data_IF_057809903860
#
_entry.id   IF_057809903860
#
_cell.length_a   1.000
_cell.length_b   1.000
_cell.length_c   1.000
_cell.angle_alpha   90.00
_cell.angle_beta   90.00
_cell.angle_gamma   90.00
#
_symmetry.space_group_name_H-M   'P 1'
#
loop_
_entity.id
_entity.type
_entity.pdbx_description
1 polymer ?
#
# COMPACT_ATOMS: atom_id res chain seq x y z
N UNK A 1 11.67 2.83 28.70
CA UNK A 1 10.24 2.28 29.47
C UNK A 1 9.34 1.43 28.50
N UNK A 2 9.08 -0.24 28.62
CA UNK A 2 8.82 -1.16 28.44
C UNK A 2 7.50 -0.84 27.81
N UNK A 3 7.26 -0.65 26.49
CA UNK A 3 5.77 -1.26 25.80
C UNK A 3 5.76 -2.75 25.87
N UNK A 4 5.03 -3.18 26.98
CA UNK A 4 4.73 -4.49 27.46
C UNK A 4 3.17 -4.59 26.09
N UNK A 5 3.55 -5.36 25.20
CA UNK A 5 2.96 -5.70 23.84
C UNK A 5 1.20 -6.11 24.18
N UNK A 6 0.36 -5.56 23.85
CA UNK A 6 -0.55 -5.23 23.16
C UNK A 6 -1.43 -7.00 23.22
N UNK A 7 -0.36 -8.18 22.97
CA UNK A 7 -0.83 -9.08 22.61
C UNK A 7 -0.53 -10.00 23.91
N UNK A 8 0.22 -9.71 24.94
CA UNK A 8 0.37 -10.12 26.68
C UNK A 8 -0.57 -10.28 27.08
N UNK A 9 -1.26 -9.07 26.48
CA UNK A 9 -2.72 -8.69 27.75
C UNK A 9 -3.96 -9.31 27.00
N UNK A 10 -3.74 -10.05 25.56
CA UNK A 10 -4.84 -10.18 25.17
C UNK A 10 -5.00 -11.55 25.52
N UNK A 11 -3.98 -12.42 26.03
CA UNK A 11 -3.24 -13.31 26.12
C UNK A 11 -3.96 -13.97 27.92
N UNK A 12 -3.34 -12.72 28.66
CA UNK A 12 -3.65 -12.52 30.33
C UNK A 12 -5.73 -12.64 30.22
N UNK A 13 -6.38 -11.92 29.48
CA UNK A 13 -7.81 -12.04 29.18
C UNK A 13 -8.07 -13.27 28.82
N UNK A 14 -7.83 -14.26 27.72
CA UNK A 14 -7.86 -15.15 26.98
C UNK A 14 -7.89 -16.33 28.48
N UNK A 15 -7.23 -16.88 29.48
CA UNK A 15 -7.06 -17.48 30.73
C UNK A 15 -7.83 -16.96 31.99
N UNK A 16 -8.04 -15.60 32.17
CA UNK A 16 -9.03 -15.25 32.99
C UNK A 16 -10.57 -15.84 32.52
N UNK A 17 -11.09 -15.74 30.70
CA UNK A 17 -12.38 -16.23 31.05
C UNK A 17 -12.19 -18.01 30.90
N UNK A 18 -11.10 -18.79 30.73
CA UNK A 18 -11.15 -19.84 30.92
C UNK A 18 -11.59 -20.04 32.33
N UNK A 19 -11.16 -19.42 33.16
CA UNK A 19 -11.39 -19.77 34.70
C UNK A 19 -13.12 -19.56 35.10
N UNK A 20 -13.64 -19.38 34.55
CA UNK A 20 -15.14 -18.66 34.76
C UNK A 20 -16.46 -19.67 34.68
N UNK A 21 -15.62 -20.48 34.11
CA UNK A 21 -16.24 -21.69 33.35
C UNK A 21 -16.92 -22.58 34.45
N UNK A 22 -17.79 -22.46 35.03
CA UNK A 22 -18.44 -23.17 36.11
C UNK A 22 -20.35 -23.16 35.97
N UNK A 23 -21.39 -24.08 35.20
CA UNK A 23 -22.70 -24.12 35.25
C UNK A 23 -23.51 -23.51 34.59
N UNK A 24 -23.92 -24.11 34.03
CA UNK A 24 -25.33 -23.35 32.61
C UNK A 24 -25.84 -21.47 32.52
N UNK A 25 -25.69 -21.21 33.57
CA UNK A 25 -26.10 -19.73 33.52
C UNK A 25 -24.27 -18.95 33.26
N UNK A 26 -23.18 -19.93 33.54
CA UNK A 26 -21.71 -19.92 33.15
C UNK A 26 -21.43 -20.11 32.07
N UNK A 27 -22.10 -21.10 31.27
CA UNK A 27 -21.99 -21.67 29.94
C UNK A 27 -22.31 -20.31 29.12
N UNK A 28 -23.66 -19.51 29.34
CA UNK A 28 -23.82 -18.77 28.51
C UNK A 28 -23.22 -17.23 28.56
N UNK A 29 -22.93 -16.94 29.76
CA UNK A 29 -21.98 -16.11 30.53
C UNK A 29 -20.79 -16.03 29.78
N UNK A 30 -19.81 -17.79 29.48
CA UNK A 30 -19.13 -17.74 29.51
C UNK A 30 -18.81 -18.00 27.37
N UNK A 31 -19.97 -18.06 26.70
CA UNK A 31 -19.92 -17.70 25.44
C UNK A 31 -20.08 -16.62 24.99
N UNK A 32 -20.68 -16.32 25.53
CA UNK A 32 -20.77 -14.50 25.31
C UNK A 32 -19.34 -13.30 25.49
N UNK A 33 -18.83 -14.54 26.68
CA UNK A 33 -17.52 -14.05 26.89
C UNK A 33 -16.39 -13.99 25.82
N UNK A 34 -16.43 -15.27 25.52
CA UNK A 34 -15.50 -16.23 24.76
C UNK A 34 -15.83 -15.21 23.24
N UNK A 35 -17.23 -14.74 22.91
CA UNK A 35 -17.41 -14.46 21.75
C UNK A 35 -16.84 -12.68 21.74
N UNK A 36 -16.98 -12.02 22.60
CA UNK A 36 -16.32 -10.77 22.84
C UNK A 36 -14.86 -10.99 22.78
N UNK A 37 -14.13 -11.78 23.10
CA UNK A 37 -13.01 -12.06 23.24
C UNK A 37 -12.37 -11.96 21.66
N UNK A 38 -12.92 -12.79 20.97
CA UNK A 38 -12.66 -13.32 19.46
C UNK A 38 -13.02 -11.89 18.90
N UNK A 39 -13.82 -11.18 19.22
CA UNK A 39 -14.14 -10.07 18.19
C UNK A 39 -13.23 -8.65 18.21
N UNK A 40 -12.86 -9.03 19.79
CA UNK A 40 -11.34 -7.76 19.88
C UNK A 40 -10.10 -8.12 19.51
N UNK A 41 -10.09 -9.45 19.79
CA UNK A 41 -8.68 -10.35 19.21
C UNK A 41 -8.96 -10.17 17.38
N UNK A 42 -9.97 -10.12 16.89
CA UNK A 42 -9.77 -9.72 15.47
C UNK A 42 -9.62 -7.97 15.40
N UNK A 43 -10.20 -7.55 16.08
CA UNK A 43 -9.81 -5.99 16.10
C UNK A 43 -8.34 -5.58 16.16
N UNK A 44 -8.00 -6.45 17.16
CA UNK A 44 -6.56 -5.86 17.77
C UNK A 44 -5.38 -6.67 16.65
N UNK A 45 -5.94 -8.01 16.04
CA UNK A 45 -5.03 -8.19 14.77
C UNK A 45 -5.00 -7.90 13.64
N UNK A 46 -6.25 -6.51 13.20
CA UNK A 46 -6.78 -5.41 12.16
C UNK A 46 -5.65 -4.24 12.53
N UNK A 47 -5.52 -3.83 13.59
CA UNK A 47 -4.65 -2.57 14.22
C UNK A 47 -3.02 -3.83 14.21
N UNK A 48 -2.91 -3.89 14.63
CA UNK A 48 -1.48 -4.88 14.64
C UNK A 48 -1.20 -4.68 13.29
N UNK A 49 -1.92 -5.29 12.11
CA UNK A 49 -1.51 -5.09 10.67
C UNK A 49 -1.39 -3.76 10.05
N UNK A 50 -2.12 -2.96 10.20
CA UNK A 50 -1.96 -1.36 9.95
C UNK A 50 -1.06 -0.91 10.68
N UNK A 51 -0.22 -1.05 11.70
CA UNK A 51 0.99 -0.82 12.17
C UNK A 51 1.92 -1.44 11.46
N UNK A 52 2.21 -2.78 11.12
CA UNK A 52 2.63 -3.31 10.41
C UNK A 52 3.62 -2.67 9.10
N UNK A 53 2.24 -2.03 8.76
CA UNK A 53 2.49 -1.93 7.40
C UNK A 53 3.12 -0.09 7.44
N UNK A 54 2.47 0.29 8.91
CA UNK A 54 2.85 1.96 8.81
C UNK A 54 4.82 1.93 9.02
N UNK A 55 5.00 0.93 9.76
CA UNK A 55 6.34 0.68 9.90
C UNK A 55 7.36 -0.10 8.64
N UNK A 56 6.62 -0.84 7.92
CA UNK A 56 6.92 -0.88 6.66
C UNK A 56 7.75 0.00 5.50
N UNK A 57 6.21 1.22 5.48
CA UNK A 57 6.86 2.22 5.28
C UNK A 57 7.76 2.95 5.30
N UNK A 58 7.74 3.39 6.91
CA UNK A 58 8.56 4.03 7.81
C UNK A 58 10.53 2.99 7.25
N UNK A 59 10.02 2.25 7.17
CA UNK A 59 11.55 1.47 6.69
C UNK A 59 11.90 1.91 5.53
N UNK A 60 11.36 2.40 4.69
CA UNK A 60 11.29 2.45 3.35
C UNK A 60 11.60 4.01 2.74
N UNK A 61 11.62 4.96 4.22
CA UNK A 61 11.75 6.12 4.39
C UNK A 61 10.80 7.14 3.73
N UNK A 62 9.20 6.34 3.59
CA UNK A 62 8.20 6.71 4.14
C UNK A 62 7.69 7.87 4.80
N UNK A 63 7.39 9.37 4.97
CA UNK A 63 7.27 10.06 6.12
C UNK A 63 5.26 9.85 6.58
N UNK A 64 5.81 8.53 7.62
CA UNK A 64 4.87 8.06 8.42
C UNK A 64 4.55 8.55 9.89
N UNK A 65 3.59 9.16 10.31
CA UNK A 65 3.46 9.64 11.61
C UNK A 65 2.21 8.73 12.37
N UNK A 66 2.55 7.37 12.75
CA UNK A 66 2.24 6.64 13.23
C UNK A 66 1.52 7.06 14.71
N UNK A 67 0.55 7.76 14.79
CA UNK A 67 -0.42 8.36 16.09
C UNK A 67 -0.48 7.01 17.06
N UNK A 68 0.39 6.18 17.55
CA UNK A 68 -0.34 5.34 18.69
C UNK A 68 -0.55 5.34 19.44
N UNK A 69 -0.55 6.26 20.09
CA UNK A 69 -0.69 7.05 21.38
C UNK A 69 -2.55 6.79 21.61
N UNK A 70 -3.24 7.27 20.20
CA UNK A 70 -4.68 7.09 20.08
C UNK A 70 -5.55 5.57 20.37
N UNK A 71 -4.23 5.00 19.64
CA UNK A 71 -5.25 3.45 20.02
C UNK A 71 -4.31 2.99 21.47
N UNK A 72 -3.98 3.48 22.50
CA UNK A 72 -4.66 3.40 23.80
C UNK A 72 -5.25 3.83 24.70
N UNK A 73 -5.83 5.11 24.04
CA UNK A 73 -6.95 5.55 24.86
C UNK A 73 -8.10 4.90 25.53
N UNK A 74 -8.24 3.97 24.43
CA UNK A 74 -9.35 3.18 24.98
C UNK A 74 -9.02 1.82 25.90
N UNK A 75 -7.34 1.69 25.97
CA UNK A 75 -7.30 0.62 27.07
C UNK A 75 -7.38 0.74 28.30
N UNK A 76 -7.16 1.90 28.54
CA UNK A 76 -6.76 2.17 30.22
C UNK A 76 -8.00 2.27 31.06
N UNK A 77 -9.46 2.62 29.97
CA UNK A 77 -10.40 2.50 31.00
C UNK A 77 -10.52 1.99 30.86
N UNK A 78 -10.54 0.70 30.09
CA UNK A 78 -11.20 -0.69 30.18
C UNK A 78 -10.23 -1.76 31.10
N UNK A 79 -8.79 -1.21 31.26
CA UNK A 79 -8.39 -2.02 32.35
C UNK A 79 -8.99 -2.16 33.59
N UNK A 80 -9.38 -0.49 33.81
CA UNK A 80 -9.44 -0.32 35.17
C UNK A 80 -11.01 -0.61 35.39
N UNK A 81 -11.94 -1.33 34.39
CA UNK A 81 -13.39 -1.37 34.76
C UNK A 81 -13.07 -2.97 35.03
N UNK A 82 -12.18 -3.47 34.08
CA UNK A 82 -12.14 -4.64 34.15
C UNK A 82 -11.14 -5.62 35.24
N UNK A 83 -10.31 -4.56 35.98
CA UNK A 83 -9.92 -4.94 37.75
C UNK A 83 -10.91 -5.13 38.64
N UNK A 84 -12.29 -4.85 38.90
CA UNK A 84 -13.47 -4.72 39.13
C UNK A 84 -14.31 -5.86 39.18
N UNK A 85 -14.21 -6.65 37.63
CA UNK A 85 -15.21 -7.99 36.57
C UNK A 85 -15.16 -7.47 35.76
N UNK A 86 -16.09 -8.21 34.96
CA UNK A 86 -16.04 -8.20 33.39
C UNK A 86 -16.22 -6.64 33.13
N UNK A 87 -16.18 -6.23 32.07
CA UNK A 87 -16.39 -4.77 31.66
C UNK A 87 -17.92 -5.37 31.31
N UNK A 88 -18.84 -4.50 31.71
CA UNK A 88 -20.16 -4.14 30.73
C UNK A 88 -20.07 -3.68 29.55
N UNK A 89 -21.02 -4.10 29.12
CA UNK A 89 -21.09 -3.71 27.61
C UNK A 89 -21.15 -2.41 26.48
N UNK A 90 -21.45 -1.61 27.95
CA UNK A 90 -20.84 -0.24 27.28
C UNK A 90 -19.14 0.09 27.17
N UNK A 91 -18.53 -0.93 28.21
CA UNK A 91 -16.93 -0.39 28.13
C UNK A 91 -16.74 -1.15 26.77
N UNK A 92 -16.95 -2.38 26.78
CA UNK A 92 -16.66 -3.41 25.34
C UNK A 92 -16.82 -3.05 24.33
N UNK A 93 -18.19 -2.56 23.99
CA UNK A 93 -18.56 -1.53 22.95
C UNK A 93 -17.40 -0.41 22.71
N UNK A 94 -16.96 0.66 23.51
CA UNK A 94 -16.52 1.42 23.68
C UNK A 94 -15.14 1.21 23.00
N UNK A 95 -14.44 0.28 23.91
CA UNK A 95 -13.11 -0.04 23.57
C UNK A 95 -13.11 -0.66 21.74
N UNK A 96 -14.14 -1.59 21.65
CA UNK A 96 -13.83 -2.19 19.95
C UNK A 96 -13.97 -0.97 19.04
N UNK A 97 -14.97 0.38 19.72
CA UNK A 97 -15.17 1.36 18.46
C UNK A 97 -13.52 2.39 18.32
N UNK A 98 -12.86 2.52 19.58
CA UNK A 98 -11.92 3.21 19.89
C UNK A 98 -10.22 2.15 19.11
N UNK A 99 -10.48 1.16 19.17
CA UNK A 99 -9.73 0.23 18.45
C UNK A 99 -9.54 0.04 16.96
N UNK A 100 -11.20 0.40 16.74
CA UNK A 100 -11.83 -0.03 15.29
C UNK A 100 -11.17 1.59 14.65
N UNK A 101 -11.65 2.77 15.03
CA UNK A 101 -11.09 3.76 14.81
C UNK A 101 -9.66 4.77 14.45
N UNK A 102 -9.03 3.82 15.79
CA UNK A 102 -6.95 3.84 15.55
C UNK A 102 -7.13 3.31 14.37
N UNK A 103 -7.52 1.88 14.05
CA UNK A 103 -7.49 1.06 12.93
C UNK A 103 -7.20 1.91 11.58
N UNK A 104 -8.52 2.55 11.99
CA UNK A 104 -8.96 3.32 10.19
C UNK A 104 -7.72 4.32 10.30
N UNK A 105 -7.79 5.26 11.21
CA UNK A 105 -7.01 6.29 10.97
C UNK A 105 -5.41 6.10 10.76
N UNK A 106 -4.92 5.09 10.91
CA UNK A 106 -3.24 4.49 10.48
C UNK A 106 -3.17 3.79 9.03
N UNK A 107 -4.76 3.46 9.05
CA UNK A 107 -5.17 2.82 7.46
C UNK A 107 -5.00 4.12 6.40
N UNK A 108 -5.53 5.46 6.73
CA UNK A 108 -5.75 6.49 6.03
C UNK A 108 -4.72 7.31 5.97
N UNK A 109 -3.76 7.30 7.11
CA UNK A 109 -2.10 7.74 6.88
C UNK A 109 -0.93 6.29 5.97
N UNK A 110 -1.63 5.73 6.42
CA UNK A 110 -0.55 4.34 5.32
C UNK A 110 -0.98 4.74 3.92
N UNK A 111 -2.04 4.98 3.85
CA UNK A 111 -2.21 5.57 2.12
C UNK A 111 -1.74 6.44 1.36
N UNK A 112 -2.25 7.61 2.41
CA UNK A 112 -0.92 8.77 1.95
C UNK A 112 0.14 8.66 1.58
N UNK A 113 0.91 8.33 2.95
CA UNK A 113 2.02 8.27 2.80
C UNK A 113 2.42 7.06 1.82
N UNK A 114 2.05 5.81 1.38
CA UNK A 114 2.36 5.03 0.03
C UNK A 114 1.99 5.73 -1.25
N UNK A 115 1.02 6.43 -1.66
CA UNK A 115 0.65 6.93 -2.56
C UNK A 115 1.86 8.14 -2.85
N UNK A 116 2.01 9.18 -1.61
CA UNK A 116 3.27 10.76 -1.70
C UNK A 116 4.72 9.65 -1.91
N UNK A 117 4.86 8.84 -1.33
CA UNK A 117 6.50 8.21 -1.18
C UNK A 117 6.37 7.32 -2.75
N UNK A 118 5.16 6.51 -3.00
CA UNK A 118 5.32 5.64 -4.35
C UNK A 118 5.56 6.50 -5.06
N UNK A 119 4.76 7.81 -5.42
CA UNK A 119 4.73 8.78 -6.30
C UNK A 119 6.21 9.44 -6.64
N UNK A 120 6.91 9.87 -5.70
CA UNK A 120 8.23 10.30 -5.31
C UNK A 120 9.24 8.88 -5.60
N UNK A 121 9.04 8.30 -5.91
CA UNK A 121 10.11 6.93 -6.00
C UNK A 121 10.00 7.06 -7.56
N UNK A 122 8.85 6.78 -8.47
CA UNK A 122 8.64 6.87 -9.31
C UNK A 122 8.97 7.73 -10.68
N UNK A 123 8.81 9.26 -10.05
CA UNK A 123 9.17 10.58 -10.50
C UNK A 123 10.77 10.70 -10.90
N UNK A 124 11.44 9.70 -9.96
CA UNK A 124 12.74 9.32 -9.42
C UNK A 124 13.62 8.61 -10.84
N UNK A 125 12.70 7.35 -11.39
CA UNK A 125 12.79 6.82 -12.46
C UNK A 125 13.69 7.62 -13.57
N UNK A 126 14.09 7.60 -14.50
CA UNK A 126 14.64 7.87 -15.65
C UNK A 126 14.00 6.89 -16.96
N UNK A 127 12.37 7.09 -16.80
CA UNK A 127 11.78 6.26 -17.58
C UNK A 127 11.94 6.43 -19.18
N UNK A 128 12.11 7.45 -19.50
CA UNK A 128 12.64 7.82 -20.87
C UNK A 128 13.86 7.57 -21.33
N UNK A 129 14.85 6.93 -20.60
CA UNK A 129 15.33 5.61 -21.02
C UNK A 129 15.21 4.21 -21.83
N UNK A 130 13.97 3.86 -20.90
CA UNK A 130 13.24 2.57 -21.90
C UNK A 130 13.51 2.60 -23.29
N UNK A 131 12.97 3.37 -24.38
CA UNK A 131 13.44 3.17 -25.49
C UNK A 131 15.05 2.88 -26.09
N UNK A 132 15.72 2.90 -24.89
CA UNK A 132 17.17 3.00 -25.02
C UNK A 132 17.89 1.89 -24.90
N UNK A 133 16.73 1.00 -24.26
CA UNK A 133 16.95 -0.53 -23.48
C UNK A 133 17.09 -1.78 -25.14
N UNK A 134 17.91 -2.48 -24.90
CA UNK A 134 17.61 -4.13 -25.70
C UNK A 134 16.46 -4.19 -25.90
N UNK A 135 15.80 -4.62 -27.34
CA UNK A 135 14.77 -4.62 -27.68
C UNK A 135 14.04 -5.95 -26.73
N UNK A 136 14.21 -7.01 -26.83
CA UNK A 136 14.17 -7.51 -25.68
C UNK A 136 13.63 -7.66 -24.48
N UNK A 137 14.27 -6.12 -24.00
CA UNK A 137 13.99 -6.12 -22.47
C UNK A 137 13.02 -5.22 -22.36
N UNK A 138 12.58 -4.17 -23.34
CA UNK A 138 11.60 -2.76 -23.81
C UNK A 138 10.50 -3.05 -22.95
N UNK A 139 10.03 -4.26 -23.80
CA UNK A 139 8.72 -4.71 -23.30
C UNK A 139 8.45 -4.61 -21.74
N UNK A 140 10.09 -6.04 -21.40
CA UNK A 140 9.47 -6.05 -20.38
C UNK A 140 9.37 -4.95 -18.61
N UNK A 141 10.52 -3.63 -19.22
CA UNK A 141 10.53 -2.71 -18.60
C UNK A 141 9.35 -1.87 -18.56
N UNK A 142 8.68 -1.92 -19.56
CA UNK A 142 7.37 -1.12 -19.62
C UNK A 142 5.71 -1.97 -18.91
N UNK A 143 6.29 -3.13 -18.87
CA UNK A 143 4.99 -3.94 -18.18
C UNK A 143 5.32 -3.64 -16.40
N UNK A 144 6.96 -3.49 -16.36
CA UNK A 144 7.16 -3.08 -15.14
C UNK A 144 6.55 -1.79 -14.39
N UNK A 145 7.16 -0.82 -15.45
CA UNK A 145 6.13 0.25 -15.10
C UNK A 145 4.48 0.60 -14.89
N UNK A 146 3.72 -0.13 -15.69
CA UNK A 146 2.50 -0.14 -15.53
C UNK A 146 2.32 -0.57 -14.08
N UNK A 147 2.85 -1.80 -13.47
CA UNK A 147 2.61 -2.81 -12.83
C UNK A 147 3.05 -1.66 -11.62
N UNK A 148 4.30 -0.79 -11.72
CA UNK A 148 4.55 -0.16 -10.29
C UNK A 148 3.45 1.32 -10.04
N UNK A 149 3.31 1.71 -11.77
CA UNK A 149 2.08 2.68 -11.79
C UNK A 149 0.60 2.33 -11.02
N UNK A 150 0.25 1.12 -11.24
CA UNK A 150 -0.68 0.17 -10.79
C UNK A 150 -0.77 0.30 -9.65
N UNK A 151 0.08 -0.20 -8.90
CA UNK A 151 0.59 -0.13 -7.19
C UNK A 151 0.47 1.03 -6.73
N UNK A 152 1.66 2.22 -7.13
CA UNK A 152 1.03 3.64 -6.50
C UNK A 152 -0.27 3.79 -6.39
N UNK A 153 -1.35 3.55 -7.13
CA UNK A 153 -2.95 3.77 -7.51
C UNK A 153 -3.05 3.09 -6.55
N UNK A 154 -3.25 2.20 -5.41
CA UNK A 154 -3.93 1.13 -5.42
C UNK A 154 -4.22 2.02 -3.75
N UNK A 155 -5.60 1.27 -3.79
CA UNK A 155 -6.50 1.67 -2.56
C UNK A 155 -6.53 1.46 -1.43
N UNK A 156 -5.53 0.43 -1.57
CA UNK A 156 -5.35 -0.66 -0.22
C UNK A 156 -3.62 -0.86 -0.21
N UNK A 157 -2.94 -0.89 0.81
CA UNK A 157 -1.53 -1.45 1.02
C UNK A 157 -1.35 -2.51 1.65
N UNK A 158 -0.24 -3.50 1.64
CA UNK A 158 0.30 -4.41 2.36
C UNK A 158 1.29 -4.34 2.67
N UNK A 159 1.97 -5.09 3.32
CA UNK A 159 3.40 -5.49 3.53
C UNK A 159 4.23 -5.72 2.21
N UNK A 160 3.45 -6.61 1.89
CA UNK A 160 3.77 -7.45 0.45
C UNK A 160 3.67 -6.90 -0.31
N UNK A 161 2.90 -5.55 -0.72
CA UNK A 161 2.33 -4.80 -1.74
C UNK A 161 3.98 -4.10 -1.87
N UNK A 162 4.24 -3.35 -0.86
CA UNK A 162 5.44 -2.64 -0.45
C UNK A 162 6.55 -3.30 -1.06
N UNK A 163 7.03 -4.84 -0.50
CA UNK A 163 7.87 -5.33 -0.67
C UNK A 163 8.29 -5.61 -2.34
N UNK A 164 6.74 -5.84 -3.12
CA UNK A 164 6.86 -6.30 -4.46
C UNK A 164 6.99 -5.24 -5.58
N UNK A 165 6.55 -3.70 -4.80
CA UNK A 165 6.72 -2.29 -5.41
C UNK A 165 8.64 -2.32 -5.31
N UNK A 166 8.77 -2.06 -4.20
CA UNK A 166 10.59 -2.50 -4.14
C UNK A 166 11.18 -3.06 -5.07
N UNK A 167 10.91 -4.22 -5.09
CA UNK A 167 11.49 -5.50 -6.23
C UNK A 167 11.66 -4.95 -7.55
N UNK A 168 10.52 -4.58 -7.88
CA UNK A 168 10.01 -3.99 -8.97
C UNK A 168 10.84 -2.79 -9.68
N UNK A 169 10.83 -1.73 -8.45
CA UNK A 169 10.96 -0.36 -8.48
C UNK A 169 12.71 -0.57 -8.55
N UNK A 170 13.46 -1.37 -7.77
CA UNK A 170 14.84 -1.87 -8.08
C UNK A 170 15.21 -2.89 -9.11
N UNK A 171 14.65 -3.52 -10.24
CA UNK A 171 14.68 -4.08 -11.24
C UNK A 171 14.99 -3.20 -12.15
N UNK A 172 13.98 -2.19 -12.55
CA UNK A 172 13.65 -1.35 -13.22
C UNK A 172 14.53 0.30 -12.88
N UNK A 173 15.19 0.49 -12.04
CA UNK A 173 16.05 1.78 -11.85
C UNK A 173 17.18 0.85 -12.46
N UNK A 174 17.39 -0.67 -11.64
CA UNK A 174 18.74 -0.99 -12.47
C UNK A 174 18.76 -1.60 -13.84
N UNK A 175 18.07 -1.58 -14.67
CA UNK A 175 18.02 -2.02 -16.06
C UNK A 175 18.13 -0.32 -16.68
N UNK A 176 17.73 0.79 -16.16
CA UNK A 176 17.64 1.91 -16.78
C UNK A 176 18.92 2.79 -16.28
N UNK A 177 19.65 2.08 -15.19
CA UNK A 177 20.54 3.03 -14.99
C UNK A 177 22.16 3.26 -16.44
N UNK A 178 22.29 1.98 -16.68
CA UNK A 178 23.07 2.19 -17.84
C UNK A 178 22.64 2.61 -19.13
N UNK A 179 21.33 2.58 -19.42
CA UNK A 179 21.08 3.07 -20.82
C UNK A 179 20.78 4.23 -20.80
N UNK A 180 21.42 4.72 -22.37
CA UNK A 180 21.63 6.06 -22.47
C UNK A 180 20.73 6.63 -22.74
N UNK A 181 21.10 8.33 -22.66
CA UNK A 181 20.03 9.18 -22.54
C UNK A 181 19.25 9.12 -24.52
N UNK A 182 17.73 9.34 -24.32
CA UNK A 182 17.45 9.40 -25.21
C UNK A 182 17.76 10.54 -26.24
N UNK A 183 17.59 10.37 -27.70
CA UNK A 183 17.94 11.93 -28.46
C UNK A 183 16.43 12.55 -28.63
N UNK A 184 17.10 13.80 -28.17
CA UNK A 184 15.95 14.95 -27.70
C UNK A 184 14.84 15.07 -28.98
N UNK A 185 15.35 14.40 -30.32
CA UNK A 185 14.29 14.72 -31.10
C UNK A 185 13.31 13.28 -31.05
N UNK A 186 13.47 12.40 -30.55
CA UNK A 186 13.23 11.11 -30.28
C UNK A 186 12.02 11.53 -29.13
N UNK A 187 12.59 12.02 -27.77
CA UNK A 187 11.83 12.82 -26.85
C UNK A 187 10.55 13.77 -27.31
N UNK A 188 11.00 14.39 -28.32
CA UNK A 188 9.64 15.59 -29.00
C UNK A 188 9.09 15.02 -29.72
N UNK A 189 9.52 13.40 -30.45
CA UNK A 189 8.27 13.03 -31.31
C UNK A 189 7.01 12.30 -30.13
N UNK A 190 7.93 11.39 -29.13
CA UNK A 190 7.18 10.87 -28.60
C UNK A 190 5.89 11.45 -28.12
N UNK A 191 6.96 12.82 -27.09
CA UNK A 191 5.73 13.69 -26.51
C UNK A 191 4.53 14.20 -27.43
N UNK A 192 4.88 14.37 -28.20
CA UNK A 192 3.73 15.06 -29.33
C UNK A 192 2.69 13.51 -30.34
N UNK A 193 3.23 12.48 -29.64
CA UNK A 193 2.20 11.22 -30.35
C UNK A 193 1.38 11.41 -29.24
N UNK A 194 1.63 11.80 -28.05
CA UNK A 194 0.94 11.28 -26.41
C UNK A 194 -0.46 12.65 -26.32
N UNK A 195 0.25 13.50 -27.54
CA UNK A 195 -0.17 14.47 -26.41
C UNK A 195 -1.88 14.47 -27.84
N UNK A 196 -3.22 15.34 -26.68
CA UNK A 196 -4.05 15.35 -27.03
C UNK A 196 -4.98 16.73 -27.48
N UNK A 197 -5.69 17.09 -28.78
CA UNK A 197 -5.41 16.06 -29.82
C UNK A 197 -4.13 15.29 -30.44
N UNK A 198 -4.23 14.00 -30.40
CA UNK A 198 -2.99 13.06 -31.19
C UNK A 198 -2.85 13.78 -32.59
N UNK A 199 -1.48 12.97 -33.12
CA UNK A 199 -1.02 14.51 -34.55
C UNK A 199 -1.44 13.32 -35.93
N UNK A 200 -1.84 13.80 -36.47
CA UNK A 200 -2.43 13.25 -38.29
C UNK A 200 -1.44 12.75 -38.44
N UNK A 201 -1.57 11.57 -39.80
CA UNK A 201 -0.66 11.14 -40.49
C UNK A 201 0.43 12.12 -41.63
N UNK A 202 -0.34 12.97 -42.04
CA UNK A 202 -0.01 14.30 -42.01
C UNK A 202 1.22 15.07 -40.97
N UNK A 203 0.92 15.09 -39.98
CA UNK A 203 1.59 16.08 -39.36
C UNK A 203 3.44 14.90 -38.72
N UNK A 204 3.21 14.04 -39.15
CA UNK A 204 4.42 13.06 -39.57
C UNK A 204 5.04 12.83 -40.48
N UNK A 205 6.21 13.14 -40.56
CA UNK A 205 7.32 12.97 -40.89
C UNK A 205 7.58 11.48 -41.58
N UNK A 206 8.74 11.28 -42.95
CA UNK A 206 9.34 10.04 -43.39
C UNK A 206 10.55 10.00 -41.87
N UNK A 207 11.08 10.93 -41.77
CA UNK A 207 12.40 10.82 -40.91
C UNK A 207 11.85 10.62 -39.60
N UNK A 208 10.54 10.97 -39.21
CA UNK A 208 10.30 10.41 -37.91
C UNK A 208 9.62 9.67 -37.85
N UNK A 209 9.19 8.66 -38.56
CA UNK A 209 9.10 7.45 -39.12
C UNK A 209 10.39 6.35 -38.90
N UNK A 210 11.22 7.29 -39.68
CA UNK A 210 12.74 6.23 -39.36
C UNK A 210 13.36 6.27 -37.96
N UNK A 211 13.54 7.57 -37.40
CA UNK A 211 13.55 7.56 -36.22
C UNK A 211 13.22 6.93 -35.11
N UNK A 212 11.91 6.36 -35.15
CA UNK A 212 11.31 5.38 -34.55
C UNK A 212 11.37 4.00 -34.46
N UNK A 213 11.50 3.20 -36.14
CA UNK A 213 12.22 2.48 -36.43
C UNK A 213 13.73 2.27 -36.08
N UNK A 214 13.84 3.33 -36.18
CA UNK A 214 15.74 3.00 -35.57
C UNK A 214 15.93 3.04 -33.81
N UNK A 215 15.33 3.12 -32.92
CA UNK A 215 14.95 2.88 -31.64
C UNK A 215 13.78 1.96 -31.43
N UNK A 216 13.42 0.86 -32.56
CA UNK A 216 12.11 -0.09 -32.27
C UNK A 216 11.18 0.85 -31.25
N UNK A 217 10.55 1.83 -32.27
CA UNK A 217 9.12 2.53 -31.05
C UNK A 217 8.12 2.65 -31.95
N UNK A 218 8.21 2.05 -33.66
CA UNK A 218 7.88 2.06 -34.33
C UNK A 218 6.26 1.00 -34.35
N UNK A 219 6.67 -0.26 -33.42
CA UNK A 219 5.60 -1.14 -32.90
C UNK A 219 4.65 -1.05 -32.05
N UNK A 220 5.16 0.56 -31.58
CA UNK A 220 3.82 0.92 -30.30
C UNK A 220 3.10 1.91 -30.91
N UNK A 221 2.87 2.43 -32.27
CA UNK A 221 2.18 3.29 -32.64
C UNK A 221 1.38 2.40 -33.57
N UNK A 222 -0.36 3.10 -32.80
CA UNK A 222 -1.02 2.41 -33.66
C UNK A 222 -1.59 3.37 -34.50
N UNK A 223 -2.17 3.01 -36.17
CA UNK A 223 -3.06 4.56 -36.92
C UNK A 223 -4.20 4.04 -36.45
N UNK A 224 -5.07 4.89 -36.47
CA UNK A 224 -6.30 4.49 -36.15
C UNK A 224 -7.38 5.60 -37.25
N UNK A 225 -8.23 5.16 -38.07
CA UNK A 225 -8.77 6.27 -39.23
C UNK A 225 -9.91 7.10 -38.87
N UNK A 226 -9.91 8.17 -38.38
CA UNK A 226 -10.88 9.29 -37.99
C UNK A 226 -12.04 8.97 -38.66
N UNK A 227 -13.76 8.21 -37.76
CA UNK A 227 -14.58 8.35 -38.81
C UNK A 227 -14.80 6.60 -39.05
N UNK A 228 -13.84 5.92 -38.22
CA UNK A 228 -13.84 4.36 -38.53
C UNK A 228 -14.48 3.80 -37.01
#
# INVERSE_FOLDING_TARGET
MTQRPVYEMALQLQDRARQLSEGAAGEKEAARVASRISELTARLAELRREVTVALALKDQGAAVVASLPAASDGLEPFTRRAENGWPGDQAFNTAKRKVQEAATAIREENLAAWVEWSGRRLAALPLARIPMLPPQEQASARSRRVDLERAASAKTVTTGDITLFMTKWESLAESLRDAKEPPAELLALLERLDSRPAPTLRDITDQEIALLREFAMDGQVSLTRKGA
#
